data_IF_090868857933
#
_entry.id   IF_090868857933
#
_cell.length_a   1.000
_cell.length_b   1.000
_cell.length_c   1.000
_cell.angle_alpha   90.00
_cell.angle_beta   90.00
_cell.angle_gamma   90.00
#
_symmetry.space_group_name_H-M   'P 1'
#
loop_
_entity.id
_entity.type
_entity.pdbx_description
1 polymer ?
#
# COMPACT_ATOMS: atom_id res chain seq x y z
N UNK A 1 84.24 42.28 7.01
CA UNK A 1 83.73 40.73 7.91
C UNK A 1 82.40 40.84 7.67
N UNK A 2 81.46 41.18 6.77
CA UNK A 2 80.04 40.69 6.74
C UNK A 2 79.63 39.21 6.71
N UNK A 3 79.21 38.53 7.54
CA UNK A 3 79.37 36.96 7.58
C UNK A 3 78.26 36.58 6.51
N UNK A 4 78.83 35.74 5.84
CA UNK A 4 78.39 35.15 4.77
C UNK A 4 76.88 33.90 5.15
N UNK A 5 76.54 33.62 6.49
CA UNK A 5 75.68 32.78 6.79
C UNK A 5 73.95 33.78 7.14
N UNK A 6 74.21 35.07 6.76
CA UNK A 6 73.05 35.76 6.39
C UNK A 6 72.16 35.17 5.67
N UNK A 7 73.33 35.82 4.42
CA UNK A 7 72.64 35.44 3.08
C UNK A 7 71.91 33.83 2.64
N UNK A 8 72.30 33.15 3.41
CA UNK A 8 71.75 32.07 3.15
C UNK A 8 70.04 31.74 4.33
N UNK A 9 69.99 32.66 5.06
CA UNK A 9 68.17 32.82 5.77
C UNK A 9 67.47 33.41 5.07
N UNK A 10 67.91 34.28 4.18
CA UNK A 10 67.11 35.30 3.04
C UNK A 10 66.75 34.85 1.74
N UNK A 11 67.24 33.56 1.29
CA UNK A 11 66.87 32.97 0.07
C UNK A 11 66.06 31.60 0.35
N UNK A 12 66.00 31.29 1.36
CA UNK A 12 64.16 30.55 1.52
C UNK A 12 62.81 31.17 1.30
N UNK A 13 63.17 31.44 0.08
CA UNK A 13 61.66 31.61 -0.16
C UNK A 13 60.44 30.36 0.30
N UNK A 14 59.69 30.85 0.98
CA UNK A 14 58.42 30.57 2.21
C UNK A 14 57.43 29.59 1.09
N UNK A 15 58.54 28.79 0.70
CA UNK A 15 57.85 27.05 0.15
C UNK A 15 57.06 26.44 1.47
N UNK A 16 55.55 26.43 1.71
CA UNK A 16 55.17 26.27 3.13
C UNK A 16 55.20 24.60 2.55
N UNK A 17 56.29 23.92 2.87
CA UNK A 17 56.61 22.22 3.10
C UNK A 17 54.88 21.72 3.25
N UNK A 18 54.33 22.10 4.29
CA UNK A 18 52.80 21.26 4.68
C UNK A 18 51.76 22.29 4.35
N UNK A 19 51.33 22.24 3.74
CA UNK A 19 49.83 22.48 3.14
C UNK A 19 48.67 22.12 4.12
N UNK A 20 48.94 22.40 5.45
CA UNK A 20 47.95 22.01 6.76
C UNK A 20 46.18 21.87 5.83
N UNK A 21 46.22 22.76 5.09
CA UNK A 21 44.67 22.98 4.74
C UNK A 21 44.60 21.79 3.57
N UNK A 22 45.10 21.44 3.03
CA UNK A 22 44.88 20.25 2.13
C UNK A 22 44.91 19.34 2.93
N UNK A 23 44.82 18.84 3.16
CA UNK A 23 44.98 17.52 4.19
C UNK A 23 43.67 17.70 4.97
N UNK A 24 43.10 18.75 5.56
CA UNK A 24 41.26 18.82 5.83
C UNK A 24 40.36 19.35 4.60
N UNK A 25 40.79 19.76 3.88
CA UNK A 25 39.93 19.74 2.33
C UNK A 25 39.88 18.40 1.84
N UNK A 26 40.77 17.64 1.91
CA UNK A 26 40.79 15.97 1.42
C UNK A 26 39.88 15.19 2.49
N UNK A 27 39.90 15.53 3.36
CA UNK A 27 38.98 14.92 4.90
C UNK A 27 37.76 14.82 4.22
N UNK A 28 37.49 16.76 4.16
CA UNK A 28 35.87 17.18 4.07
C UNK A 28 35.35 16.38 2.66
N UNK A 29 35.98 16.46 1.69
CA UNK A 29 35.77 15.73 0.35
C UNK A 29 35.47 14.36 0.33
N UNK A 30 36.24 13.80 1.46
CA UNK A 30 36.08 12.36 1.51
C UNK A 30 34.61 11.86 2.41
N UNK A 31 34.39 13.04 3.75
CA UNK A 31 33.24 12.76 4.39
C UNK A 31 31.96 13.21 3.09
N UNK A 32 32.28 13.99 2.79
CA UNK A 32 30.84 14.53 1.70
C UNK A 32 30.84 13.31 0.64
N UNK A 33 31.42 12.55 0.13
CA UNK A 33 31.45 11.70 -0.66
C UNK A 33 30.86 10.29 0.07
N UNK A 34 31.47 9.90 0.97
CA UNK A 34 30.90 8.90 1.92
C UNK A 34 29.62 9.34 2.31
N UNK A 35 29.29 10.90 2.46
CA UNK A 35 27.85 10.83 3.12
C UNK A 35 27.24 10.83 2.04
N UNK A 36 27.48 11.28 0.69
CA UNK A 36 26.20 11.33 -0.45
C UNK A 36 26.02 9.89 -0.98
N UNK A 37 27.11 9.24 -0.71
CA UNK A 37 26.77 7.83 -1.03
C UNK A 37 26.10 6.85 -0.17
N UNK A 38 25.77 7.09 1.27
CA UNK A 38 25.30 6.77 1.89
C UNK A 38 23.58 7.31 1.87
N UNK A 39 23.77 8.46 1.38
CA UNK A 39 21.83 8.89 1.45
C UNK A 39 21.85 8.24 0.16
N UNK A 40 22.57 8.18 -0.94
CA UNK A 40 21.43 7.55 -1.77
C UNK A 40 21.11 5.65 -2.04
N UNK A 41 21.98 5.15 -1.09
CA UNK A 41 21.65 3.66 -0.75
C UNK A 41 20.79 4.00 0.37
N UNK A 42 20.50 4.79 1.14
CA UNK A 42 19.03 4.62 2.24
C UNK A 42 18.24 5.65 1.33
N UNK A 43 18.05 5.73 0.71
CA UNK A 43 17.19 6.64 0.01
C UNK A 43 16.36 5.98 -0.91
N UNK A 44 17.16 4.63 -1.89
CA UNK A 44 16.73 3.31 -2.61
C UNK A 44 15.96 2.44 -1.54
N UNK A 45 16.63 1.91 -0.32
CA UNK A 45 16.14 1.31 0.51
C UNK A 45 15.04 1.76 1.38
N UNK A 46 14.94 2.91 1.50
CA UNK A 46 13.20 3.68 2.07
C UNK A 46 12.78 3.76 0.68
N UNK A 47 12.82 3.91 -0.52
CA UNK A 47 11.57 4.27 -1.59
C UNK A 47 11.03 2.70 -1.55
N UNK A 48 11.97 1.38 -1.79
CA UNK A 48 11.35 0.27 -1.75
C UNK A 48 10.47 -0.39 -0.48
N UNK A 49 11.08 0.06 0.92
CA UNK A 49 10.15 -0.09 1.57
C UNK A 49 8.85 0.36 2.05
N UNK A 50 8.65 1.89 1.64
CA UNK A 50 8.28 2.54 1.37
C UNK A 50 6.56 2.01 -0.08
N UNK A 51 7.47 1.75 -0.67
CA UNK A 51 6.71 0.52 -1.90
C UNK A 51 5.89 -0.20 -1.56
N UNK A 52 6.52 -1.25 -0.94
CA UNK A 52 5.85 -2.50 0.06
C UNK A 52 4.84 -2.13 1.20
N UNK A 53 4.98 -0.95 1.90
CA UNK A 53 3.74 -0.42 3.13
C UNK A 53 2.88 0.00 2.06
N UNK A 54 3.15 0.49 0.85
CA UNK A 54 2.32 1.36 0.04
C UNK A 54 1.06 0.17 -0.51
N UNK A 55 2.06 -0.68 -1.23
CA UNK A 55 1.23 -1.51 -2.16
C UNK A 55 0.74 -2.61 -0.78
N UNK A 56 0.87 -2.78 0.25
CA UNK A 56 0.04 -4.00 1.23
C UNK A 56 -0.81 -3.12 1.65
N UNK A 57 -0.99 -2.13 2.32
CA UNK A 57 -1.93 -1.33 2.71
C UNK A 57 -2.99 -1.27 1.86
N UNK A 58 -2.73 -0.62 0.52
CA UNK A 58 -3.81 -0.49 -0.48
C UNK A 58 -4.43 -2.18 -1.05
N UNK A 59 -3.86 -3.26 -0.67
CA UNK A 59 -4.45 -4.39 -0.80
C UNK A 59 -5.58 -4.61 0.04
N UNK A 60 -4.86 -4.04 1.74
CA UNK A 60 -5.33 -4.85 2.42
C UNK A 60 -6.64 -3.67 2.96
N UNK A 61 -6.96 -2.33 2.01
CA UNK A 61 -7.75 -1.28 2.09
C UNK A 61 -9.17 -2.15 1.51
N UNK A 62 -8.22 -2.55 0.14
CA UNK A 62 -9.29 -3.24 -1.01
C UNK A 62 -10.30 -3.94 -0.49
N UNK A 63 -8.76 -5.08 -0.04
CA UNK A 63 -9.86 -6.77 0.51
C UNK A 63 -10.69 -6.23 1.63
N UNK A 64 -10.52 -5.35 2.71
CA UNK A 64 -11.40 -4.81 4.04
C UNK A 64 -12.62 -4.67 3.26
N UNK A 65 -12.55 -3.44 2.63
CA UNK A 65 -13.79 -2.71 1.53
C UNK A 65 -14.39 -3.88 1.10
N UNK A 66 -13.86 -4.59 0.43
CA UNK A 66 -14.63 -5.92 -0.47
C UNK A 66 -15.35 -6.93 0.46
N UNK A 67 -14.89 -7.30 1.38
CA UNK A 67 -14.90 -8.65 2.77
C UNK A 67 -16.41 -7.95 3.45
N UNK A 68 -15.55 -6.77 3.59
CA UNK A 68 -17.06 -5.83 4.96
C UNK A 68 -18.27 -6.02 4.15
N UNK A 69 -18.18 -5.56 2.89
CA UNK A 69 -19.36 -5.21 2.35
C UNK A 69 -19.91 -6.27 2.10
N UNK A 70 -19.55 -7.31 1.65
CA UNK A 70 -19.86 -8.79 1.52
C UNK A 70 -20.37 -8.75 2.47
N UNK A 71 -19.77 -9.02 3.96
CA UNK A 71 -20.09 -9.62 5.14
C UNK A 71 -21.11 -8.52 6.32
N UNK A 72 -21.42 -7.90 5.74
CA UNK A 72 -22.22 -6.55 6.49
C UNK A 72 -24.13 -7.24 6.58
N UNK A 73 -24.23 -7.82 5.56
CA UNK A 73 -25.72 -8.46 5.17
C UNK A 73 -25.99 -9.07 5.93
N UNK A 74 -25.26 -10.22 5.85
CA UNK A 74 -25.07 -11.77 6.56
C UNK A 74 -25.13 -11.18 7.99
N UNK A 75 -23.92 -10.46 8.19
CA UNK A 75 -24.54 -9.55 10.16
C UNK A 75 -25.38 -9.62 10.37
N UNK A 76 -26.12 -8.39 9.34
CA UNK A 76 -27.25 -7.85 10.03
C UNK A 76 -28.71 -9.47 9.75
N UNK A 77 -28.76 -9.99 9.29
CA UNK A 77 -29.73 -11.18 9.37
C UNK A 77 -29.44 -11.60 10.50
N UNK A 78 -28.31 -12.12 10.79
CA UNK A 78 -27.95 -13.17 11.60
C UNK A 78 -28.27 -11.91 13.14
N UNK A 79 -28.01 -10.98 13.04
CA UNK A 79 -28.21 -10.12 14.36
C UNK A 79 -29.97 -10.18 14.47
N UNK A 80 -30.78 -9.49 13.31
CA UNK A 80 -31.87 -9.68 13.44
C UNK A 80 -32.41 -11.04 13.88
N UNK A 81 -31.96 -12.13 13.42
CA UNK A 81 -33.10 -13.59 13.72
C UNK A 81 -32.40 -13.80 15.02
N UNK A 82 -31.39 -13.22 15.46
CA UNK A 82 -31.16 -13.94 16.89
C UNK A 82 -31.78 -12.67 18.25
N UNK A 83 -31.88 -11.56 17.45
CA UNK A 83 -33.22 -10.83 18.75
C UNK A 83 -34.21 -11.30 18.30
N UNK A 84 -34.51 -11.69 17.40
CA UNK A 84 -36.23 -12.62 17.33
C UNK A 84 -36.03 -13.91 18.10
N UNK A 85 -35.01 -14.79 17.78
CA UNK A 85 -34.94 -16.05 18.34
C UNK A 85 -34.94 -16.19 19.99
N UNK A 86 -34.06 -14.76 20.55
CA UNK A 86 -34.15 -14.50 22.33
C UNK A 86 -35.72 -13.93 22.50
N UNK A 87 -36.59 -13.17 21.85
CA UNK A 87 -37.71 -12.36 21.79
C UNK A 87 -38.64 -14.00 21.58
N UNK A 88 -38.74 -14.82 20.99
CA UNK A 88 -39.62 -16.27 20.82
C UNK A 88 -39.38 -16.96 22.01
N UNK A 89 -38.42 -17.31 22.57
CA UNK A 89 -38.04 -17.69 23.79
C UNK A 89 -38.31 -17.31 25.08
N UNK A 90 -38.27 -16.03 25.18
CA UNK A 90 -39.22 -15.39 26.26
C UNK A 90 -40.57 -14.88 26.23
N UNK A 91 -41.24 -15.22 25.00
CA UNK A 91 -42.65 -14.92 24.90
C UNK A 91 -43.26 -16.48 24.82
N UNK A 92 -42.53 -17.41 24.57
CA UNK A 92 -43.05 -18.79 24.44
C UNK A 92 -43.51 -19.44 22.74
N UNK A 93 -43.10 -19.05 21.91
CA UNK A 93 -43.07 -19.17 20.77
C UNK A 93 -42.63 -20.36 20.09
N UNK A 94 -42.64 -21.18 20.79
CA UNK A 94 -41.73 -22.53 20.00
C UNK A 94 -41.69 -22.88 18.13
N UNK A 95 -43.01 -22.52 17.93
CA UNK A 95 -43.31 -23.13 16.36
C UNK A 95 -42.37 -22.41 15.79
N UNK A 96 -42.29 -20.90 16.54
CA UNK A 96 -41.22 -19.64 15.21
C UNK A 96 -39.64 -20.21 15.45
N UNK A 97 -38.70 -20.63 16.39
CA UNK A 97 -37.75 -21.06 17.48
C UNK A 97 -37.35 -21.84 16.05
N UNK A 98 -37.79 -23.41 16.01
CA UNK A 98 -37.51 -23.85 14.27
C UNK A 98 -37.27 -23.47 13.28
N UNK A 99 -38.12 -22.41 12.67
CA UNK A 99 -37.85 -21.29 11.99
C UNK A 99 -36.85 -20.77 11.61
N UNK A 100 -36.84 -20.03 12.36
CA UNK A 100 -35.41 -19.14 12.60
C UNK A 100 -34.01 -19.61 12.83
N UNK A 101 -33.89 -21.12 13.77
CA UNK A 101 -32.64 -21.75 13.30
C UNK A 101 -32.46 -22.55 12.12
N UNK A 102 -33.22 -22.93 11.47
CA UNK A 102 -32.71 -23.17 9.88
C UNK A 102 -32.40 -22.44 9.18
N UNK A 103 -33.48 -20.68 9.28
CA UNK A 103 -32.84 -19.57 8.74
C UNK A 103 -31.36 -18.76 9.21
N UNK A 104 -30.94 -19.25 9.86
CA UNK A 104 -29.50 -18.76 10.87
C UNK A 104 -28.59 -19.75 10.31
N UNK A 105 -28.78 -21.10 9.84
CA UNK A 105 -28.53 -22.45 9.60
C UNK A 105 -28.09 -21.91 7.67
N UNK A 106 -29.19 -21.80 7.25
CA UNK A 106 -28.62 -21.08 5.77
C UNK A 106 -27.79 -19.82 5.66
N UNK A 107 -27.91 -18.95 6.40
CA UNK A 107 -27.08 -17.93 6.41
C UNK A 107 -26.17 -18.27 6.87
N UNK A 108 -25.36 -19.35 8.01
CA UNK A 108 -24.31 -19.49 8.09
C UNK A 108 -23.53 -20.11 6.74
N UNK A 109 -24.15 -21.22 6.13
CA UNK A 109 -23.61 -22.12 4.91
C UNK A 109 -23.18 -20.53 3.87
N UNK A 110 -24.15 -19.72 3.62
CA UNK A 110 -24.37 -19.00 2.44
C UNK A 110 -22.55 -17.87 2.98
N UNK A 111 -22.62 -17.88 4.41
CA UNK A 111 -21.51 -17.00 5.16
C UNK A 111 -20.14 -17.18 4.43
N UNK A 112 -20.32 -19.08 5.44
CA UNK A 112 -19.02 -20.14 4.72
C UNK A 112 -18.56 -20.15 3.26
N UNK A 113 -19.92 -20.06 2.64
CA UNK A 113 -19.73 -19.87 0.64
C UNK A 113 -18.69 -19.12 0.11
N UNK A 114 -19.62 -17.40 1.28
CA UNK A 114 -18.47 -16.29 0.52
C UNK A 114 -17.01 -16.09 0.77
N UNK A 115 -16.87 -16.65 2.14
CA UNK A 115 -15.32 -16.90 2.90
C UNK A 115 -14.29 -18.04 2.11
N UNK A 116 -15.12 -18.71 1.41
CA UNK A 116 -14.41 -19.96 0.54
C UNK A 116 -14.30 -18.92 -0.80
N UNK A 117 -14.89 -18.37 -1.47
CA UNK A 117 -14.83 -17.26 -2.50
C UNK A 117 -13.76 -16.36 -2.19
N UNK A 118 -13.80 -15.58 -1.04
CA UNK A 118 -13.31 -14.50 -0.71
C UNK A 118 -11.61 -15.11 -1.19
N UNK A 119 -11.36 -15.93 -0.39
CA UNK A 119 -10.07 -17.11 -0.09
C UNK A 119 -9.73 -17.40 -1.22
N UNK A 120 -10.62 -17.53 -2.39
CA UNK A 120 -10.04 -18.42 -3.28
C UNK A 120 -9.19 -17.13 -4.70
N UNK A 121 -8.74 -16.22 -4.05
CA UNK A 121 -8.10 -14.95 -5.05
C UNK A 121 -6.90 -15.61 -5.48
N UNK A 122 -6.67 -15.39 -6.63
CA UNK A 122 -5.07 -15.80 -7.55
C UNK A 122 -4.32 -16.00 -7.09
N UNK A 123 -3.19 -16.49 -7.20
CA UNK A 123 -1.95 -16.68 -6.94
C UNK A 123 -1.28 -15.88 -7.96
N UNK A 124 -0.55 -14.38 -7.25
CA UNK A 124 -0.09 -13.24 -7.82
C UNK A 124 1.12 -14.19 -8.20
N UNK A 125 1.83 -14.12 -9.56
CA UNK A 125 3.23 -14.82 -9.88
C UNK A 125 4.63 -14.35 -9.17
N UNK A 126 5.03 -14.87 -8.50
CA UNK A 126 6.12 -14.85 -7.54
C UNK A 126 6.93 -13.66 -7.74
N UNK A 127 6.31 -12.62 -7.01
CA UNK A 127 6.77 -11.37 -7.20
C UNK A 127 8.48 -11.99 -5.98
N UNK A 128 8.69 -12.73 -5.47
CA UNK A 128 10.27 -13.31 -4.72
C UNK A 128 11.11 -13.08 -5.37
N UNK A 129 11.30 -13.21 -6.82
CA UNK A 129 11.97 -13.33 -8.08
C UNK A 129 12.69 -11.92 -8.32
N UNK A 130 11.14 -11.12 -8.13
CA UNK A 130 12.17 -9.67 -8.67
C UNK A 130 12.96 -9.14 -7.64
N UNK A 131 12.48 -9.20 -5.76
CA UNK A 131 13.03 -8.47 -4.64
C UNK A 131 14.64 -8.63 -4.78
N UNK A 132 14.69 -10.65 -4.88
CA UNK A 132 16.29 -10.93 -4.64
C UNK A 132 17.05 -10.73 -5.49
N UNK A 133 16.43 -10.01 -7.17
CA UNK A 133 17.04 -9.70 -7.59
C UNK A 133 17.61 -7.85 -7.91
N UNK A 134 17.27 -7.68 -6.76
CA UNK A 134 17.95 -5.47 -6.48
C UNK A 134 18.55 -5.95 -5.64
N UNK A 135 18.38 -6.87 -4.61
CA UNK A 135 19.77 -6.70 -3.63
C UNK A 135 20.48 -6.88 -4.40
N UNK A 136 21.58 -7.51 -5.46
CA UNK A 136 22.50 -7.61 -5.96
C UNK A 136 22.60 -6.16 -6.82
N UNK A 137 22.21 -5.25 -7.22
CA UNK A 137 22.65 -4.13 -7.82
C UNK A 137 23.22 -3.61 -7.25
N UNK A 138 24.72 -3.62 -7.34
CA UNK A 138 25.77 -2.88 -7.05
C UNK A 138 25.76 -1.46 -8.05
N UNK A 139 25.45 -0.63 -6.90
CA UNK A 139 24.93 0.91 -7.52
C UNK A 139 26.35 1.73 -7.55
N UNK A 140 27.85 1.10 -7.31
CA UNK A 140 28.62 1.57 -7.53
C UNK A 140 29.49 1.83 -8.73
N UNK A 141 28.70 1.91 -9.81
CA UNK A 141 29.20 2.75 -11.45
C UNK A 141 28.31 4.19 -11.51
N UNK A 142 28.02 4.81 -10.47
CA UNK A 142 28.11 6.56 -11.06
C UNK A 142 29.20 6.47 -11.85
N UNK A 143 29.28 6.39 -13.23
CA UNK A 143 30.54 7.23 -14.45
C UNK A 143 30.87 8.39 -13.22
N UNK A 144 32.46 8.22 -13.41
CA UNK A 144 33.22 8.98 -12.96
C UNK A 144 33.10 10.67 -13.57
N UNK A 145 32.64 11.27 -12.81
CA UNK A 145 32.42 12.74 -13.11
C UNK A 145 34.55 13.39 -12.86
N UNK A 146 35.54 12.86 -13.73
CA UNK A 146 36.61 13.71 -13.19
C UNK A 146 36.81 15.08 -13.66
N UNK A 147 36.88 15.95 -12.15
CA UNK A 147 36.70 17.01 -12.60
C UNK A 147 38.15 17.62 -12.78
N UNK A 148 38.40 17.47 -14.44
CA UNK A 148 39.89 18.13 -14.89
C UNK A 148 39.59 19.82 -14.46
N UNK A 149 40.67 20.29 -14.22
CA UNK A 149 40.49 21.72 -14.13
C UNK A 149 40.67 22.31 -14.87
N UNK A 150 40.23 23.66 -14.68
CA UNK A 150 39.86 25.01 -15.14
C UNK A 150 41.22 25.27 -16.46
N UNK A 151 40.66 25.49 -17.62
CA UNK A 151 41.76 26.10 -18.70
C UNK A 151 40.87 27.15 -19.45
N UNK A 152 40.64 28.46 -19.28
CA UNK A 152 40.10 29.48 -19.61
C UNK A 152 39.61 29.47 -20.94
N UNK A 153 38.37 30.21 -21.49
CA UNK A 153 39.07 31.01 -23.18
C UNK A 153 37.50 30.53 -23.81
N UNK A 154 36.56 31.24 -23.90
CA UNK A 154 35.69 32.10 -24.84
C UNK A 154 34.36 31.47 -25.28
N UNK A 155 33.13 32.42 -25.12
CA UNK A 155 32.07 32.11 -25.02
C UNK A 155 31.59 31.72 -25.83
N UNK A 156 30.64 30.75 -26.52
CA UNK A 156 29.84 30.98 -27.29
C UNK A 156 28.34 30.24 -26.98
N UNK A 157 27.16 30.78 -26.98
CA UNK A 157 25.91 31.07 -27.26
C UNK A 157 25.44 29.84 -27.68
N UNK A 158 24.76 28.56 -27.36
CA UNK A 158 24.07 28.14 -28.12
C UNK A 158 22.74 27.37 -27.16
N UNK A 159 21.90 27.93 -26.61
CA UNK A 159 20.97 26.23 -26.27
C UNK A 159 20.54 25.79 -26.59
N UNK A 160 20.40 24.06 -25.97
CA UNK A 160 19.56 23.18 -26.55
C UNK A 160 18.99 22.32 -25.32
N UNK A 161 17.75 22.54 -24.92
CA UNK A 161 16.60 21.39 -24.14
C UNK A 161 17.57 20.35 -24.02
N UNK A 162 17.79 20.10 -22.40
CA UNK A 162 18.01 18.65 -21.65
C UNK A 162 16.67 18.28 -20.94
N UNK A 163 15.51 17.91 -21.51
CA UNK A 163 14.30 17.42 -20.94
C UNK A 163 14.53 17.12 -19.37
N UNK A 164 13.78 17.84 -18.40
CA UNK A 164 13.63 17.46 -17.39
C UNK A 164 12.18 17.07 -17.80
N UNK A 165 12.06 15.82 -17.49
CA UNK A 165 10.78 14.87 -17.67
C UNK A 165 10.86 14.60 -16.01
N UNK A 166 10.05 16.12 -15.59
CA UNK A 166 9.36 15.78 -14.47
C UNK A 166 7.96 15.80 -14.93
N UNK A 167 6.97 14.52 -15.61
CA UNK A 167 5.77 14.24 -15.99
C UNK A 167 4.84 14.24 -14.73
N UNK A 168 4.08 15.40 -14.56
CA UNK A 168 2.87 15.22 -13.93
C UNK A 168 1.57 14.90 -14.80
N UNK A 169 0.89 13.67 -14.31
CA UNK A 169 -0.47 13.74 -14.13
C UNK A 169 -0.76 13.89 -15.40
N UNK A 170 -1.30 12.63 -16.62
CA UNK A 170 -2.33 12.37 -16.82
C UNK A 170 -2.75 11.30 -16.77
N UNK A 171 -3.80 11.14 -16.37
CA UNK A 171 -4.91 9.47 -16.38
C UNK A 171 -3.70 8.44 -16.70
N UNK A 172 -3.42 8.20 -15.84
CA UNK A 172 -3.44 6.47 -15.57
C UNK A 172 -3.92 5.99 -15.32
N UNK A 173 -5.01 5.38 -16.41
CA UNK A 173 -6.36 4.45 -16.36
C UNK A 173 -6.63 3.97 -15.08
N UNK A 174 -7.32 4.28 -14.71
CA UNK A 174 -8.45 2.95 -13.73
C UNK A 174 -8.50 1.51 -14.52
N UNK A 175 -7.65 0.58 -14.39
CA UNK A 175 -7.52 -0.38 -14.86
C UNK A 175 -8.89 -1.00 -13.99
N UNK A 176 -10.00 -0.70 -14.01
CA UNK A 176 -10.87 -1.39 -13.74
C UNK A 176 -10.72 -2.46 -14.30
N UNK A 177 -9.75 -3.33 -13.56
CA UNK A 177 -10.38 -4.76 -13.11
C UNK A 177 -11.41 -5.18 -13.04
N UNK A 178 -12.44 -5.11 -13.82
CA UNK A 178 -13.19 -6.07 -14.42
C UNK A 178 -12.83 -7.06 -13.79
N UNK A 179 -12.69 -7.55 -12.57
CA UNK A 179 -12.54 -9.00 -11.69
C UNK A 179 -14.24 -9.58 -11.91
N UNK A 180 -14.36 -10.01 -13.14
CA UNK A 180 -15.10 -10.92 -13.47
C UNK A 180 -16.50 -10.86 -12.33
N UNK A 181 -17.36 -9.87 -12.59
CA UNK A 181 -18.46 -10.22 -12.20
C UNK A 181 -19.26 -11.39 -12.86
N UNK A 182 -18.81 -12.25 -12.70
CA UNK A 182 -18.92 -13.83 -13.08
C UNK A 182 -18.79 -14.69 -11.62
N UNK A 183 -19.60 -15.46 -10.47
CA UNK A 183 -20.52 -15.48 -10.99
C UNK A 183 -21.57 -15.49 -9.78
N UNK A 184 -22.01 -14.43 -9.27
CA UNK A 184 -22.76 -14.02 -8.14
C UNK A 184 -23.94 -12.97 -8.90
N UNK A 185 -24.25 -13.16 -10.21
CA UNK A 185 -25.17 -12.56 -10.65
C UNK A 185 -26.63 -13.76 -10.67
N UNK A 186 -26.46 -14.28 -9.80
CA UNK A 186 -28.13 -15.08 -9.31
C UNK A 186 -29.14 -14.11 -8.99
N UNK A 187 -29.97 -14.34 -10.18
CA UNK A 187 -31.11 -13.27 -10.50
C UNK A 187 -31.60 -12.53 -8.92
N UNK A 188 -31.60 -12.02 -9.18
CA UNK A 188 -32.29 -10.92 -7.51
C UNK A 188 -32.90 -11.72 -6.82
N UNK A 189 -34.10 -12.34 -7.39
CA UNK A 189 -35.19 -13.07 -6.76
C UNK A 189 -35.33 -14.58 -6.38
N UNK A 190 -34.18 -14.86 -6.45
CA UNK A 190 -33.25 -16.41 -6.09
C UNK A 190 -32.32 -16.37 -5.37
N UNK A 191 -31.86 -14.87 -4.73
CA UNK A 191 -30.51 -14.77 -3.88
C UNK A 191 -30.83 -15.56 -2.68
N UNK A 192 -30.06 -16.55 -1.84
CA UNK A 192 -30.68 -16.84 -0.72
C UNK A 192 -30.74 -16.00 0.27
N UNK A 193 -30.51 -14.23 0.27
CA UNK A 193 -30.50 -13.36 1.39
C UNK A 193 -31.65 -12.93 0.63
N UNK A 194 -31.96 -12.83 -0.46
CA UNK A 194 -33.58 -12.54 -1.17
C UNK A 194 -34.51 -13.62 -0.39
N UNK A 195 -34.40 -14.84 -0.60
CA UNK A 195 -35.28 -15.56 0.21
C UNK A 195 -35.57 -14.92 1.79
N UNK A 196 -34.21 -15.19 2.78
CA UNK A 196 -34.04 -15.45 4.00
C UNK A 196 -34.93 -14.26 4.57
N UNK A 197 -34.77 -12.95 3.76
CA UNK A 197 -35.50 -11.61 3.89
C UNK A 197 -36.82 -12.22 3.80
N UNK A 198 -37.73 -12.53 2.80
CA UNK A 198 -38.85 -12.79 2.50
C UNK A 198 -39.28 -13.46 3.59
N UNK A 199 -38.52 -14.89 4.04
CA UNK A 199 -38.93 -15.53 5.48
C UNK A 199 -39.22 -14.77 6.77
N UNK A 200 -38.45 -13.63 7.12
CA UNK A 200 -37.62 -12.76 7.93
C UNK A 200 -38.82 -11.91 8.07
N UNK A 201 -39.52 -11.17 7.08
CA UNK A 201 -40.75 -10.36 6.79
C UNK A 201 -41.95 -11.05 7.09
N UNK A 202 -41.82 -12.72 6.22
CA UNK A 202 -43.04 -13.29 7.18
C UNK A 202 -43.13 -13.88 8.48
N UNK A 203 -42.13 -14.36 9.25
CA UNK A 203 -42.14 -14.25 10.54
C UNK A 203 -42.39 -13.32 11.28
N UNK A 204 -42.06 -11.68 11.39
CA UNK A 204 -42.33 -10.97 11.86
C UNK A 204 -43.70 -10.76 11.81
N UNK A 205 -44.26 -10.80 10.37
CA UNK A 205 -45.83 -10.41 10.64
C UNK A 205 -46.37 -11.49 11.41
N UNK A 206 -46.14 -12.97 11.22
CA UNK A 206 -47.20 -13.95 11.75
C UNK A 206 -46.72 -13.61 13.50
N UNK A 207 -45.53 -13.36 13.88
CA UNK A 207 -45.48 -13.14 15.35
C UNK A 207 -46.24 -11.75 16.02
N UNK A 208 -47.09 -11.26 14.84
CA UNK A 208 -47.73 -9.84 15.28
C UNK A 208 -46.84 -9.03 15.71
N UNK A 209 -45.53 -8.57 15.56
CA UNK A 209 -44.79 -7.46 15.80
C UNK A 209 -44.75 -5.64 15.28
N UNK A 210 -44.30 -5.44 15.97
CA UNK A 210 -44.47 -3.69 15.99
C UNK A 210 -44.33 -3.33 14.26
N UNK A 211 -45.12 -2.27 13.76
CA UNK A 211 -44.75 -2.03 12.24
C UNK A 211 -43.18 -1.58 12.26
N UNK A 212 -42.87 -1.38 12.74
CA UNK A 212 -41.25 -0.43 13.02
C UNK A 212 -40.35 -1.50 13.47
N UNK A 213 -40.38 -2.98 13.45
CA UNK A 213 -39.64 -4.17 13.44
C UNK A 213 -40.15 -5.10 12.21
N UNK A 214 -41.43 -4.62 11.57
CA UNK A 214 -41.58 -5.04 10.15
C UNK A 214 -41.16 -4.33 9.09
N UNK A 215 -40.77 -2.54 9.53
CA UNK A 215 -40.14 -2.24 8.34
C UNK A 215 -38.38 -2.21 8.64
N UNK A 216 -37.96 -2.38 9.71
CA UNK A 216 -36.67 -2.82 10.18
C UNK A 216 -36.54 -4.20 9.15
N UNK A 217 -37.13 -5.14 9.10
CA UNK A 217 -37.29 -6.47 8.35
C UNK A 217 -36.84 -6.02 7.06
N UNK A 218 -37.67 -5.53 6.58
CA UNK A 218 -38.23 -4.80 5.00
C UNK A 218 -36.80 -3.95 4.45
N UNK A 219 -36.12 -3.78 5.32
CA UNK A 219 -34.62 -2.83 4.77
C UNK A 219 -33.66 -3.54 4.71
N UNK A 220 -33.47 -4.66 5.41
CA UNK A 220 -32.52 -5.39 4.97
C UNK A 220 -32.55 -5.84 3.63
#
# INVERSE_FOLDING_TARGET
ITMSWVQVAVSQSSEDIFDEDADEMYLLQKEWNSTMKKRLKEGYRDGIEAGKELALQTGFNQGYRHGAKLMITCGQFKGTLNALLSWCHFNGHDSALCTINNLLDVIGKHEDEMLKYLNSTEELPHLGHILDSVQDMDLNHTAGTEYNEVKDGKHEDCGSSGENICRNNTEVGSFQSEFSKANLCTDPEKSTLAWVKKQTVWLVEQLGLSQDILHHAQKL
#
